data_IF_453840648619
#
_entry.id   IF_453840648619
#
_cell.length_a   1.000
_cell.length_b   1.000
_cell.length_c   1.000
_cell.angle_alpha   90.00
_cell.angle_beta   90.00
_cell.angle_gamma   90.00
#
_symmetry.space_group_name_H-M   'P 1'
#
loop_
_entity.id
_entity.type
_entity.pdbx_description
1 polymer ?
#
# COMPACT_ATOMS: atom_id res chain seq x y z
N UNK A 1 11.69 28.01 0.78
CA UNK A 1 10.96 27.89 0.96
C UNK A 1 10.86 27.46 0.97
N UNK A 2 10.54 27.53 1.30
CA UNK A 2 10.97 27.65 1.68
C UNK A 2 10.87 27.23 1.77
N UNK A 3 10.41 27.55 1.64
CA UNK A 3 10.11 27.16 1.98
C UNK A 3 9.48 26.43 2.59
N UNK A 4 9.43 26.58 1.83
CA UNK A 4 9.28 26.62 2.61
C UNK A 4 9.19 25.85 2.73
N UNK A 5 9.10 26.51 2.48
CA UNK A 5 8.65 25.64 2.53
C UNK A 5 8.60 25.04 3.12
N UNK A 6 8.19 25.41 2.94
CA UNK A 6 8.46 25.07 3.29
C UNK A 6 8.40 24.20 3.33
N UNK A 7 7.83 24.09 3.29
CA UNK A 7 7.68 23.19 3.43
C UNK A 7 7.39 23.07 4.28
N UNK A 8 6.77 23.04 3.65
CA UNK A 8 7.25 22.70 4.65
C UNK A 8 6.47 22.16 4.81
N UNK A 9 6.67 21.82 5.16
CA UNK A 9 6.57 21.31 5.80
C UNK A 9 6.26 20.61 6.81
N UNK A 10 5.98 20.98 6.52
CA UNK A 10 5.80 21.12 8.30
C UNK A 10 6.26 19.67 8.59
N UNK A 11 6.40 19.38 9.52
CA UNK A 11 6.11 18.14 10.32
C UNK A 11 5.70 16.97 9.97
N UNK A 12 4.36 17.20 9.53
CA UNK A 12 2.82 16.80 9.52
C UNK A 12 3.16 15.99 8.27
N UNK A 13 3.97 17.06 7.20
CA UNK A 13 4.01 16.80 5.84
C UNK A 13 4.82 15.83 5.41
N UNK A 14 5.58 14.61 6.11
CA UNK A 14 6.24 13.53 6.05
C UNK A 14 5.30 12.74 5.47
N UNK A 15 5.62 12.25 3.65
CA UNK A 15 5.03 11.09 2.97
C UNK A 15 5.06 9.99 3.29
N UNK A 16 3.75 9.57 3.40
CA UNK A 16 3.17 8.07 3.97
C UNK A 16 3.11 6.97 2.61
N UNK A 17 3.61 6.11 2.94
CA UNK A 17 3.69 4.73 2.25
C UNK A 17 2.95 3.76 2.59
N UNK A 18 2.61 3.06 2.02
CA UNK A 18 1.35 1.85 2.44
C UNK A 18 1.88 0.94 0.96
N UNK A 19 2.32 -0.35 1.70
CA UNK A 19 2.84 -1.08 1.50
C UNK A 19 1.52 -2.51 0.75
N UNK A 20 1.32 -2.53 -0.37
CA UNK A 20 -0.10 -3.50 -0.81
C UNK A 20 0.68 -4.91 -1.86
N UNK A 21 0.89 -6.01 -1.08
CA UNK A 21 1.35 -6.80 -1.55
C UNK A 21 0.05 -8.46 -1.05
N UNK A 22 0.38 -8.87 -1.48
CA UNK A 22 -0.30 -10.71 -1.40
C UNK A 22 -0.20 -11.10 -0.29
N UNK A 23 -1.26 -11.80 0.45
CA UNK A 23 -0.52 -12.25 1.83
C UNK A 23 -1.29 -13.70 2.07
N UNK A 24 -2.96 -13.61 1.49
CA UNK A 24 -3.67 -14.86 2.10
C UNK A 24 -3.10 -15.99 0.90
N UNK A 25 -2.91 -16.95 1.67
CA UNK A 25 -2.83 -18.61 0.20
C UNK A 25 -1.03 -18.80 0.29
N UNK A 26 -0.22 -17.74 1.39
CA UNK A 26 1.08 -17.79 1.28
C UNK A 26 1.75 -17.89 2.44
N UNK A 27 2.70 -18.82 2.38
CA UNK A 27 3.15 -19.15 4.00
C UNK A 27 3.17 -17.65 4.40
N UNK A 28 2.93 -17.88 5.65
CA UNK A 28 3.39 -16.53 6.49
C UNK A 28 4.55 -15.84 6.72
N UNK A 29 5.74 -16.71 6.97
CA UNK A 29 7.02 -16.11 7.15
C UNK A 29 7.19 -15.72 6.40
N UNK A 30 7.39 -16.50 5.10
CA UNK A 30 7.73 -16.04 3.65
C UNK A 30 7.14 -14.93 3.23
N UNK A 31 6.09 -14.31 3.84
CA UNK A 31 5.78 -12.88 3.67
C UNK A 31 5.89 -12.28 4.21
N UNK A 32 6.47 -12.32 5.84
CA UNK A 32 6.38 -11.68 6.94
C UNK A 32 7.82 -10.86 5.96
N UNK A 33 9.00 -11.73 5.25
CA UNK A 33 10.39 -11.36 5.00
C UNK A 33 10.23 -10.84 3.67
N UNK A 34 9.01 -11.05 2.97
CA UNK A 34 8.95 -10.46 1.43
C UNK A 34 8.77 -8.25 2.00
N UNK A 35 7.81 -8.42 2.96
CA UNK A 35 6.74 -7.29 3.19
C UNK A 35 8.20 -6.28 3.74
N UNK A 36 8.45 -7.53 4.58
CA UNK A 36 10.12 -6.51 6.03
C UNK A 36 10.96 -5.81 4.57
N UNK A 37 11.12 -6.81 3.43
CA UNK A 37 12.40 -6.43 3.19
C UNK A 37 11.90 -5.25 1.87
N UNK A 38 10.61 -5.42 1.29
CA UNK A 38 10.08 -4.06 0.68
C UNK A 38 10.22 -2.45 1.50
N UNK A 39 9.86 -3.06 2.80
CA UNK A 39 9.75 -1.85 3.77
C UNK A 39 11.27 -1.22 4.33
N UNK A 40 12.38 -1.93 4.43
CA UNK A 40 13.65 -1.58 4.45
C UNK A 40 14.06 -0.90 3.20
N UNK A 41 13.39 -1.13 2.01
CA UNK A 41 14.25 -0.48 0.75
C UNK A 41 13.62 0.67 0.56
N UNK A 42 12.50 0.80 0.99
CA UNK A 42 11.50 2.07 0.94
C UNK A 42 11.73 3.13 1.75
N UNK A 43 12.38 2.54 2.78
CA UNK A 43 13.14 3.66 3.45
C UNK A 43 14.17 4.20 3.62
N UNK A 44 15.51 3.52 2.79
CA UNK A 44 16.43 3.68 2.89
C UNK A 44 16.85 4.38 0.88
N UNK A 45 15.53 3.82 0.52
CA UNK A 45 15.58 4.65 -0.94
C UNK A 45 14.97 5.90 -0.59
N UNK A 46 14.43 6.50 -0.44
CA UNK A 46 13.44 7.71 0.07
C UNK A 46 13.55 8.15 1.50
N UNK A 47 14.55 7.83 2.31
CA UNK A 47 14.84 8.39 3.30
C UNK A 47 13.45 8.56 4.63
N UNK A 48 12.21 8.02 4.64
CA UNK A 48 11.37 8.03 5.30
C UNK A 48 11.31 7.03 6.17
N UNK A 49 10.43 6.93 7.26
CA UNK A 49 10.53 5.70 8.08
C UNK A 49 8.92 6.00 8.34
N UNK A 50 7.98 6.45 7.39
CA UNK A 50 6.45 6.18 7.54
C UNK A 50 5.81 5.48 6.45
N UNK A 51 6.25 4.03 6.82
CA UNK A 51 5.65 2.97 5.90
C UNK A 51 4.98 2.44 6.68
N UNK A 52 3.97 2.13 5.98
CA UNK A 52 2.78 0.92 6.84
C UNK A 52 3.02 -0.46 6.28
N UNK A 53 3.41 -1.34 7.06
CA UNK A 53 3.67 -3.00 6.55
C UNK A 53 2.02 -3.49 7.49
N UNK A 54 1.10 -3.91 6.30
CA UNK A 54 0.11 -4.65 6.80
C UNK A 54 0.30 -5.92 7.25
N UNK A 55 1.77 -6.40 7.53
CA UNK A 55 1.95 -7.75 8.13
C UNK A 55 2.42 -7.13 9.98
N UNK A 56 2.37 -6.25 9.73
CA UNK A 56 2.76 -5.79 10.71
C UNK A 56 1.77 -4.36 11.48
N UNK A 57 0.68 -4.63 11.01
CA UNK A 57 -0.73 -3.84 11.44
C UNK A 57 -1.11 -3.76 13.35
N UNK A 58 -0.28 -3.89 13.83
CA UNK A 58 -0.82 -4.52 15.57
C UNK A 58 -1.58 -5.01 15.96
N UNK A 59 -2.49 -5.69 14.88
CA UNK A 59 -3.48 -6.94 15.46
C UNK A 59 -2.97 -8.31 15.23
N UNK A 60 -3.61 -9.62 16.48
CA UNK A 60 -2.71 -10.63 16.60
C UNK A 60 -3.39 -11.58 14.96
N UNK A 61 -1.89 -12.03 14.44
CA UNK A 61 -2.27 -12.83 13.10
C UNK A 61 -3.85 -13.48 13.18
N UNK A 62 -4.49 -13.97 14.37
CA UNK A 62 -5.51 -14.49 14.28
C UNK A 62 -6.68 -14.11 14.82
N UNK A 63 -6.55 -12.30 14.22
CA UNK A 63 -7.69 -11.80 14.33
C UNK A 63 -8.70 -11.67 13.37
N UNK A 64 -10.00 -11.27 13.11
CA UNK A 64 -10.76 -11.77 11.78
C UNK A 64 -10.42 -10.78 10.74
N UNK A 65 -10.78 -11.37 9.29
CA UNK A 65 -10.23 -10.80 8.38
C UNK A 65 -10.39 -9.69 8.03
N UNK A 66 -11.94 -8.91 8.43
CA UNK A 66 -12.79 -7.95 8.62
C UNK A 66 -11.78 -6.93 9.35
N UNK A 67 -11.31 -7.38 10.75
CA UNK A 67 -10.73 -6.43 11.40
C UNK A 67 -9.13 -6.38 10.61
N UNK A 68 -8.31 -6.89 10.50
CA UNK A 68 -7.44 -6.49 9.37
C UNK A 68 -7.78 -5.85 8.10
N UNK A 69 -8.89 -6.16 7.63
CA UNK A 69 -9.12 -5.39 6.66
C UNK A 69 -9.58 -3.79 7.06
N UNK A 70 -10.29 -3.52 7.93
CA UNK A 70 -10.33 -2.29 8.57
C UNK A 70 -9.53 -1.71 8.91
N UNK A 71 -8.19 -2.02 9.68
CA UNK A 71 -7.34 -1.45 10.10
C UNK A 71 -6.12 -1.03 8.57
N UNK A 72 -6.20 -1.79 8.26
CA UNK A 72 -5.74 -1.91 6.78
C UNK A 72 -6.21 -0.34 5.81
N UNK A 73 -7.42 -0.48 5.89
CA UNK A 73 -7.92 0.64 4.92
C UNK A 73 -7.78 1.76 5.86
N UNK A 74 -7.48 1.76 7.02
CA UNK A 74 -7.59 3.16 8.03
C UNK A 74 -6.28 3.91 7.58
N UNK A 75 -5.26 3.15 7.80
CA UNK A 75 -3.77 3.28 6.89
C UNK A 75 -3.91 3.71 5.51
N UNK A 76 -4.55 2.77 4.29
CA UNK A 76 -4.37 3.24 3.09
C UNK A 76 -4.72 4.81 2.83
N UNK A 77 -6.03 5.11 3.55
CA UNK A 77 -6.56 6.26 3.90
C UNK A 77 -5.63 7.49 3.73
N UNK A 78 -4.65 7.40 4.60
CA UNK A 78 -3.84 8.18 5.14
C UNK A 78 -2.39 8.10 4.39
N UNK A 79 -2.30 7.45 3.52
CA UNK A 79 -1.18 7.43 3.14
C UNK A 79 -1.22 8.54 1.91
N UNK A 80 0.12 8.65 1.08
CA UNK A 80 0.27 9.19 -0.05
C UNK A 80 0.63 8.48 -1.43
N UNK A 81 1.52 7.76 -0.87
CA UNK A 81 1.97 6.51 -2.15
C UNK A 81 1.58 4.97 -1.28
N UNK A 82 1.34 4.39 -2.55
CA UNK A 82 0.90 2.76 -2.45
C UNK A 82 2.43 2.54 -3.49
N UNK A 83 3.15 1.46 -2.79
CA UNK A 83 3.97 0.53 -3.40
C UNK A 83 3.31 -0.78 -3.42
N UNK A 84 3.28 -1.65 -4.54
CA UNK A 84 2.66 -2.89 -4.95
C UNK A 84 3.67 -3.94 -5.27
N UNK A 85 3.31 -5.21 -4.37
CA UNK A 85 4.57 -6.12 -4.91
C UNK A 85 3.99 -7.03 -5.58
N UNK A 86 4.64 -7.96 -6.40
CA UNK A 86 4.89 -8.94 -7.48
C UNK A 86 3.53 -9.88 -6.77
N UNK A 87 2.53 -10.35 -8.05
CA UNK A 87 1.45 -11.10 -6.91
C UNK A 87 0.33 -10.60 -6.70
N UNK A 88 0.05 -9.22 -7.32
CA UNK A 88 -1.08 -8.29 -6.45
C UNK A 88 -2.49 -9.33 -7.44
N UNK A 89 -2.06 -9.92 -8.72
CA UNK A 89 -3.29 -9.87 -9.47
C UNK A 89 -4.10 -11.22 -9.13
N UNK A 90 -3.03 -11.60 -8.29
CA UNK A 90 -4.31 -12.75 -7.73
C UNK A 90 -4.66 -12.95 -6.43
N UNK A 91 -4.80 -11.72 -5.50
CA UNK A 91 -5.30 -10.93 -4.14
C UNK A 91 -6.17 -10.27 -4.13
N UNK A 92 -6.99 -10.86 -3.60
CA UNK A 92 -8.15 -10.12 -3.54
C UNK A 92 -8.10 -8.99 -2.71
N UNK A 93 -7.49 -8.86 -1.90
CA UNK A 93 -7.18 -7.67 -0.74
C UNK A 93 -6.29 -6.41 -1.77
N UNK A 94 -5.32 -7.05 -2.25
CA UNK A 94 -4.70 -6.31 -3.05
C UNK A 94 -5.56 -5.63 -3.77
N UNK A 95 -6.17 -6.18 -4.60
CA UNK A 95 -7.28 -5.58 -6.06
C UNK A 95 -8.17 -4.67 -5.34
N UNK A 96 -8.50 -4.94 -4.06
CA UNK A 96 -9.37 -4.05 -3.68
C UNK A 96 -8.69 -2.58 -3.27
N UNK A 97 -7.31 -2.93 -2.12
CA UNK A 97 -6.53 -1.41 -1.99
C UNK A 97 -6.40 -1.08 -2.94
N UNK A 98 -6.04 -1.51 -4.11
CA UNK A 98 -5.58 -0.76 -5.17
C UNK A 98 -6.70 0.45 -5.69
N UNK A 99 -7.77 -0.48 -6.20
CA UNK A 99 -9.07 0.28 -6.80
C UNK A 99 -9.38 1.29 -5.72
N UNK A 100 -9.32 1.35 -4.41
CA UNK A 100 -8.99 2.43 -3.44
C UNK A 100 -8.47 3.73 -3.44
N UNK A 101 -7.15 2.73 -3.69
CA UNK A 101 -6.26 3.77 -3.73
C UNK A 101 -6.29 5.15 -5.09
N UNK A 102 -6.88 4.01 -6.43
CA UNK A 102 -6.96 4.73 -7.13
C UNK A 102 -7.73 5.80 -7.14
N UNK A 103 -8.92 5.73 -6.40
CA UNK A 103 -10.24 6.07 -6.13
C UNK A 103 -9.88 7.37 -5.58
N UNK A 104 -8.84 7.36 -4.75
CA UNK A 104 -8.47 7.99 -4.00
C UNK A 104 -6.96 9.26 -4.56
N UNK A 105 -6.85 8.88 -5.53
CA UNK A 105 -5.83 9.43 -6.16
C UNK A 105 -4.45 9.50 -5.24
N UNK A 106 -4.22 8.66 -4.96
CA UNK A 106 -3.18 7.83 -4.69
C UNK A 106 -1.79 7.61 -5.76
N UNK A 107 -1.04 8.18 -5.36
CA UNK A 107 0.39 7.57 -6.23
C UNK A 107 0.40 5.99 -6.01
N UNK A 108 0.33 5.75 -6.97
CA UNK A 108 0.81 4.13 -7.28
C UNK A 108 1.81 3.71 -7.78
N UNK A 109 2.67 2.77 -7.24
CA UNK A 109 4.30 2.49 -7.60
C UNK A 109 4.30 0.75 -7.76
N UNK A 110 4.39 0.66 -8.98
CA UNK A 110 5.08 -0.94 -8.58
C UNK A 110 6.46 -1.35 -8.51
N UNK A 111 6.89 -2.54 -7.64
CA UNK A 111 8.19 -2.98 -7.49
C UNK A 111 9.03 -2.83 -9.18
N UNK A 112 8.60 -2.93 -10.11
CA UNK A 112 9.28 -2.72 -11.37
C UNK A 112 8.15 -2.56 -12.25
N UNK A 113 8.43 -1.71 -13.24
CA UNK A 113 7.96 -1.30 -14.63
C UNK A 113 6.70 -2.52 -14.87
N UNK A 114 6.69 -3.52 -15.40
CA UNK A 114 5.75 -4.54 -15.71
C UNK A 114 4.85 -4.22 -14.86
N UNK A 115 5.13 -4.40 -13.55
CA UNK A 115 3.91 -4.28 -12.17
C UNK A 115 2.81 -3.13 -12.61
N UNK A 116 3.47 -1.84 -12.91
CA UNK A 116 3.23 -0.79 -13.31
C UNK A 116 2.25 -0.53 -14.38
N UNK A 117 2.59 -1.16 -15.71
CA UNK A 117 2.28 -1.31 -16.54
C UNK A 117 0.69 -2.45 -16.72
N UNK A 118 1.09 -3.50 -16.27
CA UNK A 118 -0.36 -4.10 -15.77
C UNK A 118 -1.12 -3.02 -15.04
N UNK A 119 -0.82 -2.67 -13.75
CA UNK A 119 -1.68 -2.05 -13.11
C UNK A 119 -2.84 -1.57 -13.59
N UNK A 120 -1.96 -0.62 -14.47
CA UNK A 120 -3.30 0.24 -14.96
C UNK A 120 -4.43 -0.15 -16.25
N UNK A 121 -3.66 -1.84 -16.78
CA UNK A 121 -4.86 -1.50 -18.00
C UNK A 121 -5.99 -2.75 -16.71
N UNK A 122 -5.31 -3.57 -15.61
CA UNK A 122 -6.53 -4.29 -15.12
C UNK A 122 -7.21 -3.17 -14.22
N UNK A 123 -7.01 -2.17 -13.85
CA UNK A 123 -7.49 -1.10 -12.54
C UNK A 123 -8.69 -0.91 -13.69
N UNK A 124 -7.91 0.00 -15.45
CA UNK A 124 -9.25 0.00 -16.09
C UNK A 124 -10.20 -0.61 -16.34
N UNK A 125 -9.83 -2.21 -16.53
CA UNK A 125 -10.77 -3.06 -16.92
C UNK A 125 -11.93 -4.02 -15.77
N UNK A 126 -11.49 -3.40 -14.42
CA UNK A 126 -11.74 -3.99 -13.27
C UNK A 126 -12.02 -2.78 -12.11
N UNK A 127 -13.27 -1.64 -12.86
CA UNK A 127 -13.50 -0.25 -11.92
C UNK A 127 -14.29 -0.93 -10.60
N UNK A 128 -14.27 -0.01 -9.41
CA UNK A 128 -14.69 -0.05 -8.17
C UNK A 128 -16.25 -0.64 -8.35
N UNK A 129 -17.11 -1.07 -8.23
CA UNK A 129 -18.28 -1.50 -8.28
C UNK A 129 -19.24 0.41 -7.94
N UNK A 130 -20.49 0.75 -8.31
CA UNK A 130 -21.03 1.98 -8.16
C UNK A 130 -21.21 2.19 -6.78
N UNK A 131 -21.54 1.82 -6.04
CA UNK A 131 -22.02 1.62 -4.79
C UNK A 131 -20.46 2.04 -3.69
N UNK A 132 -19.48 1.78 -4.50
CA UNK A 132 -17.96 2.04 -3.68
C UNK A 132 -17.23 3.54 -4.41
N UNK A 133 -18.47 4.28 -5.22
CA UNK A 133 -17.73 5.16 -5.58
C UNK A 133 -18.46 6.66 -4.72
#
# INVERSE_FOLDING_TARGET
MTTTTNQTTTSGNAVKWYISGPISGYEIEERRKAFEKVEQLVKRVHGTNDVFNPIKNGLPEDAAYSDHMMRDLEALVESDIVIVMAGWQHSRGCLNELKFARRLNLQIIGENEVVNDELDKYITSHPLKPYLS
#
